data_IF_919778257114
#
_entry.id   IF_919778257114
#
_cell.length_a   1.000
_cell.length_b   1.000
_cell.length_c   1.000
_cell.angle_alpha   90.00
_cell.angle_beta   90.00
_cell.angle_gamma   90.00
#
_symmetry.space_group_name_H-M   'P 1'
#
loop_
_entity.id
_entity.type
_entity.pdbx_description
1 polymer ?
#
# COMPACT_ATOMS: atom_id res chain seq x y z
N UNK A 1 12.54 -19.94 9.90
CA UNK A 1 11.93 -18.86 9.66
C UNK A 1 12.79 -17.93 10.84
N UNK A 2 13.91 -16.89 10.11
CA UNK A 2 14.68 -16.57 11.08
C UNK A 2 13.68 -15.26 11.66
N UNK A 3 13.85 -15.24 12.87
CA UNK A 3 13.09 -13.83 14.15
C UNK A 3 14.31 -12.73 14.07
N UNK A 4 13.83 -11.56 13.06
CA UNK A 4 14.73 -10.85 12.90
C UNK A 4 14.45 -9.87 14.34
N UNK A 5 15.76 -10.13 15.24
CA UNK A 5 15.81 -9.47 16.33
C UNK A 5 16.39 -8.17 16.42
N UNK A 6 16.00 -6.98 16.13
CA UNK A 6 16.58 -5.63 16.57
C UNK A 6 17.04 -5.51 18.06
N UNK A 7 17.85 -5.09 17.63
CA UNK A 7 18.71 -4.60 19.19
C UNK A 7 18.03 -3.41 20.21
N UNK A 8 17.70 -4.29 21.52
CA UNK A 8 16.66 -3.45 22.37
C UNK A 8 16.62 -2.20 22.72
N UNK A 9 18.05 -1.09 22.25
CA UNK A 9 18.54 0.15 21.94
C UNK A 9 17.90 0.76 20.92
N UNK A 10 17.41 0.32 19.89
CA UNK A 10 17.17 1.34 18.43
C UNK A 10 15.55 0.78 18.46
N UNK A 11 14.99 0.00 19.71
CA UNK A 11 13.24 -0.04 19.28
C UNK A 11 12.56 1.42 19.26
N UNK A 12 12.93 2.48 20.17
CA UNK A 12 12.19 3.23 19.79
C UNK A 12 12.53 4.40 18.69
N UNK A 13 13.49 3.91 18.02
CA UNK A 13 13.68 5.02 16.88
C UNK A 13 12.83 4.14 16.08
N UNK A 14 13.07 2.85 15.83
CA UNK A 14 12.40 2.16 15.02
C UNK A 14 10.74 2.37 14.83
N UNK A 15 9.62 2.28 16.24
CA UNK A 15 9.00 3.00 16.34
C UNK A 15 8.55 3.97 16.02
N UNK A 16 9.45 5.13 16.13
CA UNK A 16 9.29 6.50 15.78
C UNK A 16 9.27 6.34 14.07
N UNK A 17 9.97 5.87 13.55
CA UNK A 17 10.61 5.87 12.18
C UNK A 17 9.04 5.16 11.05
N UNK A 18 8.89 4.10 11.66
CA UNK A 18 7.15 3.15 11.80
C UNK A 18 6.44 4.30 11.60
N UNK A 19 5.54 4.94 12.22
CA UNK A 19 4.96 6.13 12.60
C UNK A 19 5.16 7.23 11.79
N UNK A 20 5.82 7.56 11.40
CA UNK A 20 6.41 8.51 10.35
C UNK A 20 5.95 7.74 9.12
N UNK A 21 5.99 6.82 8.95
CA UNK A 21 6.10 6.13 7.37
C UNK A 21 4.33 5.80 7.01
N UNK A 22 3.80 5.76 8.42
CA UNK A 22 2.20 5.32 8.52
C UNK A 22 1.36 6.77 7.90
N UNK A 23 2.22 7.37 9.12
CA UNK A 23 1.85 9.11 9.00
C UNK A 23 1.69 9.81 7.32
N UNK A 24 2.96 9.66 7.05
CA UNK A 24 3.23 10.11 5.29
C UNK A 24 2.33 8.96 4.42
N UNK A 25 2.00 8.06 4.70
CA UNK A 25 1.00 7.62 3.63
C UNK A 25 -0.59 7.81 4.00
N UNK A 26 -0.61 7.90 5.28
CA UNK A 26 -2.09 8.79 5.57
C UNK A 26 -2.04 10.32 4.95
N UNK A 27 -0.88 10.58 5.31
CA UNK A 27 -1.12 12.11 4.80
C UNK A 27 -1.18 12.23 2.63
N UNK A 28 -0.52 11.13 2.17
CA UNK A 28 -0.69 10.72 0.90
C UNK A 28 -1.66 10.68 0.02
N UNK A 29 -2.61 10.12 1.16
CA UNK A 29 -3.81 9.17 0.84
C UNK A 29 -4.82 10.41 0.86
N UNK A 30 -5.11 11.12 1.99
CA UNK A 30 -6.14 12.30 2.44
C UNK A 30 -6.14 12.91 1.74
N UNK A 31 -4.93 13.38 0.92
CA UNK A 31 -4.94 15.01 0.51
C UNK A 31 -5.26 15.14 -1.06
N UNK A 32 -4.78 13.16 -1.45
CA UNK A 32 -5.46 13.38 -2.99
C UNK A 32 -6.96 12.83 -2.77
N UNK A 33 -7.46 14.09 -3.72
CA UNK A 33 -9.15 14.19 -3.93
C UNK A 33 -9.42 12.77 -5.45
N UNK A 34 -9.26 11.82 -4.61
CA UNK A 34 -9.94 10.74 -5.33
C UNK A 34 -10.97 10.23 -5.18
N UNK A 35 -11.91 11.21 -6.42
CA UNK A 35 -13.92 10.99 -6.54
C UNK A 35 -13.56 9.53 -6.95
N UNK A 36 -12.41 9.16 -7.32
CA UNK A 36 -12.80 7.20 -8.01
C UNK A 36 -13.18 6.46 -7.37
N UNK A 37 -12.30 6.29 -5.95
CA UNK A 37 -12.10 4.93 -5.24
C UNK A 37 -12.12 5.17 -4.01
N UNK A 38 -13.25 5.70 -3.92
CA UNK A 38 -13.34 6.51 -2.25
C UNK A 38 -13.98 5.56 -1.57
N UNK A 39 -14.46 4.28 -1.40
CA UNK A 39 -14.93 3.19 -0.81
C UNK A 39 -13.23 2.42 -0.42
N UNK A 40 -12.69 1.70 -1.54
CA UNK A 40 -11.31 1.22 -0.69
C UNK A 40 -10.28 2.05 -0.85
N UNK A 41 -10.46 2.98 -0.82
CA UNK A 41 -9.01 4.13 -0.14
C UNK A 41 -9.57 4.73 1.44
N UNK A 42 -11.03 4.89 1.43
CA UNK A 42 -11.75 5.11 2.87
C UNK A 42 -11.57 4.13 3.77
N UNK A 43 -11.76 2.74 3.46
CA UNK A 43 -11.46 1.56 4.28
C UNK A 43 -9.94 1.14 4.53
N UNK A 44 -9.14 1.45 3.64
CA UNK A 44 -7.59 1.73 3.72
C UNK A 44 -7.34 2.24 4.35
N UNK A 45 -7.78 3.36 4.60
CA UNK A 45 -7.19 5.18 5.08
C UNK A 45 -7.70 4.65 6.63
N UNK A 46 -8.77 4.23 7.37
CA UNK A 46 -9.45 4.02 8.85
C UNK A 46 -8.45 2.65 9.20
N UNK A 47 -7.89 1.81 8.41
CA UNK A 47 -6.95 1.28 8.91
C UNK A 47 -5.50 1.16 9.26
N UNK A 48 -4.80 2.03 8.62
CA UNK A 48 -3.94 2.91 8.78
C UNK A 48 -4.40 3.64 9.84
N UNK A 49 -5.13 4.67 9.75
CA UNK A 49 -5.46 5.36 10.94
C UNK A 49 -5.36 4.84 12.19
N UNK A 50 -6.24 4.05 12.25
CA UNK A 50 -5.75 2.91 13.96
C UNK A 50 -4.71 2.73 13.81
N UNK A 51 -3.89 2.14 12.95
CA UNK A 51 -2.67 1.73 13.25
C UNK A 51 -1.35 2.98 14.00
N UNK A 52 -1.53 4.09 13.01
CA UNK A 52 -1.16 4.90 13.91
C UNK A 52 -1.59 5.16 14.99
N UNK A 53 -2.71 5.64 15.46
CA UNK A 53 -3.03 6.03 16.92
C UNK A 53 -2.59 4.79 17.56
N UNK A 54 -2.66 3.37 17.30
CA UNK A 54 -2.06 1.92 18.15
C UNK A 54 -0.36 2.40 18.53
N UNK A 55 0.20 2.73 17.41
CA UNK A 55 1.85 3.15 17.39
C UNK A 55 1.80 4.40 18.66
N UNK A 56 1.18 5.37 18.71
CA UNK A 56 1.49 6.45 19.13
C UNK A 56 0.58 6.33 20.79
N UNK A 57 -0.18 5.55 20.91
CA UNK A 57 -0.52 4.88 22.43
C UNK A 57 0.20 4.27 23.18
N UNK A 58 1.82 4.01 21.95
CA UNK A 58 2.55 2.29 22.96
C UNK A 58 1.52 0.91 23.36
N UNK A 59 0.38 0.92 22.33
CA UNK A 59 -0.54 -0.21 22.84
C UNK A 59 -0.10 -1.36 21.78
N UNK A 60 1.14 -0.79 20.97
CA UNK A 60 1.39 -1.93 20.07
C UNK A 60 2.72 -2.54 20.99
N UNK A 61 2.94 -3.14 21.38
CA UNK A 61 4.49 -4.00 21.94
C UNK A 61 5.68 -4.03 21.20
N UNK A 62 6.58 -4.03 21.38
CA UNK A 62 8.04 -3.84 20.79
C UNK A 62 8.01 -4.82 20.33
N UNK A 63 7.40 -6.32 20.44
CA UNK A 63 7.97 -7.42 19.61
C UNK A 63 7.12 -8.28 18.73
N UNK A 64 6.14 -6.61 18.57
CA UNK A 64 4.79 -6.73 17.66
C UNK A 64 5.25 -6.10 16.80
N UNK A 65 6.33 -4.67 16.69
CA UNK A 65 5.87 -3.80 15.65
C UNK A 65 6.51 -4.41 14.08
N UNK A 66 7.49 -5.81 14.36
CA UNK A 66 7.94 -6.19 12.82
C UNK A 66 6.89 -6.73 12.63
N UNK A 67 6.01 -7.31 13.28
CA UNK A 67 4.33 -7.98 12.73
C UNK A 67 3.67 -6.80 11.97
N UNK A 68 3.52 -5.76 12.65
CA UNK A 68 2.60 -4.62 12.07
C UNK A 68 3.17 -4.37 11.02
N UNK A 69 4.64 -3.91 10.76
CA UNK A 69 4.84 -3.28 9.79
C UNK A 69 4.93 -4.08 8.42
N UNK A 70 4.96 -5.63 8.79
CA UNK A 70 4.65 -6.69 7.81
C UNK A 70 3.67 -6.23 7.33
N UNK A 71 2.42 -6.30 8.22
CA UNK A 71 1.19 -6.06 7.68
C UNK A 71 0.69 -4.87 7.15
N UNK A 72 0.87 -3.90 7.71
CA UNK A 72 1.31 -2.39 6.61
C UNK A 72 1.74 -2.79 5.53
N UNK A 73 2.99 -3.34 5.34
CA UNK A 73 3.39 -3.33 3.47
C UNK A 73 2.03 -3.93 2.94
N UNK A 74 1.66 -4.69 3.39
CA UNK A 74 0.47 -5.85 2.71
C UNK A 74 -0.33 -4.99 2.66
N UNK A 75 -1.25 -4.65 3.29
CA UNK A 75 -2.06 -3.54 3.01
C UNK A 75 -1.63 -2.63 1.92
N UNK A 76 -0.75 -1.98 2.15
CA UNK A 76 -0.02 -1.24 1.12
C UNK A 76 0.22 -1.75 0.09
N UNK A 77 0.59 -2.65 -0.40
CA UNK A 77 0.77 -3.35 -1.52
C UNK A 77 -0.46 -3.96 -2.43
N UNK A 78 -1.67 -4.40 -1.26
CA UNK A 78 -3.00 -5.30 -1.80
C UNK A 78 -3.62 -3.82 -2.26
N UNK A 79 -3.53 -2.57 -1.43
CA UNK A 79 -4.31 -1.77 -2.10
C UNK A 79 -3.47 -0.86 -3.13
N UNK A 80 -2.37 -0.96 -3.32
CA UNK A 80 -1.65 -0.67 -4.92
C UNK A 80 -1.85 -1.56 -5.69
N UNK A 81 -2.16 -2.39 -5.61
CA UNK A 81 -2.40 -3.55 -6.77
C UNK A 81 -3.78 -3.64 -7.05
N UNK A 82 -4.97 -3.32 -6.45
CA UNK A 82 -6.74 -2.63 -6.68
C UNK A 82 -6.45 -1.77 -7.67
N UNK A 83 -5.53 -0.23 -7.37
CA UNK A 83 -5.26 0.83 -8.11
C UNK A 83 -4.78 0.70 -9.22
N UNK A 84 -4.06 -0.51 -9.68
CA UNK A 84 -2.66 -0.78 -10.97
C UNK A 84 -3.54 -1.30 -11.66
N UNK A 85 -4.56 -2.75 -11.12
CA UNK A 85 -5.35 -3.89 -11.84
C UNK A 85 -5.67 -3.30 -13.21
N UNK A 86 -6.94 -2.16 -13.00
CA UNK A 86 -7.78 -1.28 -14.17
C UNK A 86 -6.40 -1.21 -15.52
N UNK A 87 -5.89 -0.97 -15.10
CA UNK A 87 -4.61 -0.06 -16.30
C UNK A 87 -3.78 -1.28 -16.87
N UNK A 88 -3.58 -2.35 -16.07
CA UNK A 88 -3.10 -3.61 -16.64
C UNK A 88 -3.78 -3.92 -17.49
N UNK A 89 -5.51 -4.17 -17.23
CA UNK A 89 -6.37 -4.73 -18.15
C UNK A 89 -6.45 -4.17 -19.91
N UNK A 90 -6.66 -2.69 -19.46
CA UNK A 90 -6.45 -1.55 -20.01
C UNK A 90 -5.16 -1.61 -21.25
N UNK A 91 -4.16 -2.07 -20.95
CA UNK A 91 -2.98 -2.02 -21.81
C UNK A 91 -2.94 -3.16 -22.67
N UNK A 92 -3.68 -4.14 -21.73
CA UNK A 92 -3.47 -5.66 -22.59
C UNK A 92 -4.56 -5.91 -23.76
N UNK A 93 -5.76 -5.25 -23.36
CA UNK A 93 -6.68 -4.78 -24.40
C UNK A 93 -6.06 -4.04 -25.34
N UNK A 94 -5.35 -2.81 -25.25
CA UNK A 94 -4.90 -1.77 -26.26
C UNK A 94 -3.80 -2.89 -27.20
N UNK A 95 -3.14 -3.26 -26.41
CA UNK A 95 -1.75 -4.45 -27.38
C UNK A 95 -2.83 -4.96 -28.33
N UNK A 96 -3.74 -6.19 -27.81
CA UNK A 96 -4.58 -6.78 -28.64
C UNK A 96 -5.22 -6.10 -29.46
N UNK A 97 -5.55 -4.88 -29.54
CA UNK A 97 -6.23 -4.10 -30.64
C UNK A 97 -5.12 -3.42 -31.95
N UNK A 98 -4.17 -3.53 -31.02
CA UNK A 98 -2.67 -2.81 -32.14
C UNK A 98 -2.80 -3.99 -32.99
N UNK A 99 -2.32 -5.49 -32.14
CA UNK A 99 -2.07 -6.73 -33.24
C UNK A 99 -2.61 -6.88 -34.31
N UNK A 100 -3.97 -6.59 -33.72
CA UNK A 100 -4.92 -7.19 -34.80
C UNK A 100 -5.21 -6.46 -36.06
N UNK A 101 -5.40 -4.61 -35.38
CA UNK A 101 -5.17 -3.79 -36.81
C UNK A 101 -3.81 -3.84 -37.56
N UNK A 102 -2.59 -4.60 -37.08
CA UNK A 102 -1.82 -4.50 -37.83
C UNK A 102 -1.67 -5.71 -39.02
N UNK A 103 -2.45 -6.94 -38.29
CA UNK A 103 -2.38 -8.23 -39.15
C UNK A 103 -3.69 -7.34 -40.03
N UNK A 104 -4.63 -7.07 -39.84
CA UNK A 104 -5.70 -6.53 -40.95
C UNK A 104 -4.99 -5.56 -41.83
N UNK A 105 -4.63 -4.53 -41.62
CA UNK A 105 -3.86 -3.47 -42.37
C UNK A 105 -3.03 -4.09 -43.22
N UNK A 106 -1.98 -5.54 -42.93
CA UNK A 106 -1.03 -6.09 -43.71
C UNK A 106 -1.46 -6.63 -44.87
N UNK A 107 -2.75 -7.32 -44.80
CA UNK A 107 -3.83 -8.05 -45.37
C UNK A 107 -4.50 -7.72 -46.23
N UNK A 108 -5.13 -6.26 -46.35
CA UNK A 108 -5.48 -5.27 -47.23
C UNK A 108 -4.40 -4.76 -48.21
#
# INVERSE_FOLDING_TARGET
>A
MSKIQFPKDKMPLYRKLFANEVKSEIEKWSQKKYKKDKYNTQEYLVQINKLYEELRTHQIKDADLISNKVLFRSLKRKHSLLTIRPYVILLAIFIVLAVVGLIIGFNI
#
